data_IF_878496959454
#
_entry.id   IF_878496959454
#
_cell.length_a   1.000
_cell.length_b   1.000
_cell.length_c   1.000
_cell.angle_alpha   90.00
_cell.angle_beta   90.00
_cell.angle_gamma   90.00
#
_symmetry.space_group_name_H-M   'P 1'
#
loop_
_entity.id
_entity.type
_entity.pdbx_description
1 polymer ?
#
# COMPACT_ATOMS: atom_id res chain seq x y z
N UNK A 1 -56.40 12.11 15.99
CA UNK A 1 -55.24 11.90 15.54
C UNK A 1 -54.89 10.48 15.37
N UNK A 2 -54.69 9.80 14.38
CA UNK A 2 -54.07 8.81 13.84
C UNK A 2 -53.07 8.82 13.52
N UNK A 3 -51.73 8.48 14.30
CA UNK A 3 -50.21 8.25 13.51
C UNK A 3 -50.07 7.26 12.55
N UNK A 4 -49.27 7.88 11.55
CA UNK A 4 -48.96 7.03 10.29
C UNK A 4 -47.80 5.99 10.43
N UNK A 5 -47.75 5.64 10.26
CA UNK A 5 -47.06 4.12 10.20
C UNK A 5 -45.33 4.46 9.48
N UNK A 6 -44.73 4.55 10.62
CA UNK A 6 -42.80 4.90 10.03
C UNK A 6 -42.65 3.62 9.24
N UNK A 7 -42.10 3.43 8.39
CA UNK A 7 -41.44 2.64 7.04
C UNK A 7 -40.07 2.50 7.70
N UNK A 8 -39.96 1.13 8.03
CA UNK A 8 -38.94 0.78 8.27
C UNK A 8 -37.90 0.70 6.90
N UNK A 9 -36.82 1.26 6.63
CA UNK A 9 -35.82 1.87 5.47
C UNK A 9 -34.71 0.02 5.96
N UNK A 10 -35.25 -0.60 5.29
CA UNK A 10 -34.29 -2.11 4.73
C UNK A 10 -32.84 -1.29 4.73
N UNK A 11 -31.66 -1.32 5.08
CA UNK A 11 -30.06 -0.94 4.98
C UNK A 11 -29.88 -1.87 3.83
N UNK A 12 -30.16 -2.01 2.33
CA UNK A 12 -29.87 -2.58 1.78
C UNK A 12 -28.16 -1.97 0.96
N UNK A 13 -27.84 -3.03 1.55
CA UNK A 13 -26.04 -2.40 1.74
C UNK A 13 -26.03 -2.60 -0.06
N UNK A 14 -24.95 -1.26 -0.48
CA UNK A 14 -24.79 -1.46 -1.78
C UNK A 14 -24.24 -2.74 -2.52
N UNK A 15 -23.98 -2.93 -3.25
CA UNK A 15 -23.65 -4.10 -4.54
C UNK A 15 -21.93 -3.76 -3.87
N UNK A 16 -21.11 -4.71 -3.40
CA UNK A 16 -19.11 -4.76 -3.66
C UNK A 16 -19.53 -4.30 -4.79
N UNK A 17 -18.30 -3.27 -5.43
CA UNK A 17 -18.15 -3.19 -6.78
C UNK A 17 -17.20 -4.50 -6.62
N UNK A 18 -16.89 -5.06 -7.82
CA UNK A 18 -15.40 -6.41 -8.16
C UNK A 18 -14.66 -5.31 -8.14
N UNK A 19 -13.18 -5.83 -6.99
CA UNK A 19 -12.06 -5.47 -7.87
C UNK A 19 -11.52 -5.42 -9.25
N UNK A 20 -10.86 -4.64 -9.81
CA UNK A 20 -10.61 -4.75 -10.97
C UNK A 20 -9.49 -5.77 -11.15
N UNK A 21 -9.50 -6.88 -11.95
CA UNK A 21 -8.62 -8.09 -12.23
C UNK A 21 -7.32 -7.99 -12.25
N UNK A 22 -6.28 -8.18 -12.34
CA UNK A 22 -4.82 -8.01 -12.46
C UNK A 22 -4.47 -7.72 -14.02
N UNK A 23 -5.28 -8.47 -14.50
CA UNK A 23 -4.92 -8.73 -15.69
C UNK A 23 -5.72 -7.61 -16.67
N UNK A 24 -6.80 -7.15 -16.06
CA UNK A 24 -7.59 -5.77 -16.66
C UNK A 24 -6.99 -4.05 -16.18
N UNK A 25 -5.88 -4.45 -15.55
CA UNK A 25 -4.91 -3.30 -15.08
C UNK A 25 -3.66 -3.04 -16.05
N UNK A 26 -3.49 -1.90 -16.47
CA UNK A 26 -2.07 -1.30 -16.74
C UNK A 26 -1.60 -1.60 -15.27
N UNK A 27 -0.62 -2.31 -14.73
CA UNK A 27 -0.13 -2.60 -14.06
C UNK A 27 1.90 -2.15 -14.24
N UNK A 28 1.69 -0.54 -13.24
CA UNK A 28 3.04 0.44 -13.30
C UNK A 28 3.71 -0.22 -12.59
N UNK A 29 5.09 -0.60 -12.75
CA UNK A 29 6.17 -1.45 -11.58
C UNK A 29 7.57 -1.00 -12.56
N UNK A 30 8.31 -0.65 -11.78
CA UNK A 30 9.22 -0.07 -12.39
C UNK A 30 10.33 -1.73 -12.37
N UNK A 31 11.50 -1.60 -12.94
CA UNK A 31 12.08 -2.72 -12.81
C UNK A 31 13.06 -3.02 -11.71
N UNK A 32 12.96 -2.37 -10.42
CA UNK A 32 12.78 -3.00 -8.96
C UNK A 32 11.84 -4.13 -8.76
N UNK A 33 10.88 -3.48 -8.96
CA UNK A 33 10.06 -4.60 -8.35
C UNK A 33 10.45 -6.06 -8.02
N UNK A 34 11.24 -6.53 -9.01
CA UNK A 34 12.00 -8.12 -8.74
C UNK A 34 12.82 -8.52 -7.55
N UNK A 35 13.27 -6.76 -7.19
CA UNK A 35 14.26 -6.72 -6.00
C UNK A 35 13.41 -6.93 -4.32
N UNK A 36 12.15 -7.25 -4.55
CA UNK A 36 10.99 -6.89 -3.34
C UNK A 36 10.25 -8.65 -3.27
N UNK A 37 10.31 -9.07 -2.54
CA UNK A 37 9.37 -10.35 -2.09
C UNK A 37 8.10 -10.12 -1.39
N UNK A 38 8.38 -9.14 -0.51
CA UNK A 38 7.81 -8.86 0.94
C UNK A 38 7.19 -7.60 0.88
N UNK A 39 5.84 -7.38 1.96
CA UNK A 39 5.26 -6.25 1.49
C UNK A 39 5.40 -5.77 2.99
N UNK A 40 5.85 -4.63 3.12
CA UNK A 40 6.71 -4.04 4.44
C UNK A 40 5.61 -2.69 5.10
N UNK A 41 5.20 -2.62 5.65
CA UNK A 41 4.81 -1.12 6.50
C UNK A 41 6.05 0.31 6.16
N UNK A 42 5.55 0.91 5.20
CA UNK A 42 6.09 2.41 4.68
C UNK A 42 7.12 2.33 5.71
N UNK A 43 6.86 2.81 6.89
CA UNK A 43 7.99 3.63 8.24
C UNK A 43 9.06 2.40 7.75
N UNK A 44 9.01 1.07 7.89
CA UNK A 44 9.92 0.06 7.92
C UNK A 44 10.96 0.56 7.05
N UNK A 45 9.91 0.20 5.68
CA UNK A 45 11.08 1.42 4.92
C UNK A 45 11.94 1.93 4.17
N UNK A 46 11.75 2.88 4.96
CA UNK A 46 12.36 3.71 5.12
C UNK A 46 13.55 3.95 5.86
N UNK A 47 13.04 3.26 7.26
CA UNK A 47 13.76 3.01 8.40
C UNK A 47 15.40 2.59 7.96
N UNK A 48 14.76 0.84 6.91
CA UNK A 48 16.07 0.43 6.62
C UNK A 48 16.95 1.18 5.37
N UNK A 49 16.20 2.25 4.75
CA UNK A 49 16.94 2.96 3.61
C UNK A 49 17.87 3.53 3.88
N UNK A 50 17.49 4.32 5.31
CA UNK A 50 18.25 5.45 5.86
C UNK A 50 19.17 4.89 6.27
N UNK A 51 19.21 3.78 7.09
CA UNK A 51 20.39 2.79 7.96
C UNK A 51 20.99 2.39 6.82
N UNK A 52 20.64 1.98 5.41
CA UNK A 52 21.54 0.86 4.37
C UNK A 52 22.33 2.33 4.24
N UNK A 53 21.79 2.85 3.74
CA UNK A 53 22.21 4.58 3.07
C UNK A 53 23.70 4.87 3.72
N UNK A 54 23.21 5.19 5.06
CA UNK A 54 24.33 6.02 6.27
C UNK A 54 25.75 4.30 5.98
N UNK A 55 24.45 3.34 5.93
CA UNK A 55 25.96 2.45 6.39
C UNK A 55 26.94 2.17 5.06
N UNK A 56 26.64 2.76 4.07
CA UNK A 56 27.08 2.40 2.59
C UNK A 56 27.99 3.76 2.35
N UNK A 57 27.67 4.81 2.58
CA UNK A 57 28.18 6.33 2.90
C UNK A 57 29.66 6.32 3.68
N UNK A 58 29.79 5.83 5.28
CA UNK A 58 30.21 5.32 6.19
C UNK A 58 31.50 4.39 5.67
N UNK A 59 30.88 3.58 4.91
CA UNK A 59 32.20 2.17 3.96
C UNK A 59 33.04 3.26 3.03
N UNK A 60 32.43 4.21 2.29
CA UNK A 60 32.99 4.63 1.52
C UNK A 60 33.77 5.84 2.07
N UNK A 61 33.42 6.14 2.83
CA UNK A 61 34.24 7.44 3.57
C UNK A 61 35.46 6.55 3.67
N UNK A 62 35.68 5.77 4.50
CA UNK A 62 36.64 4.46 5.28
C UNK A 62 37.72 4.42 4.22
N UNK A 63 36.79 4.27 2.96
CA UNK A 63 38.18 3.49 1.95
C UNK A 63 38.84 4.58 1.59
N UNK A 64 38.46 6.04 1.52
CA UNK A 64 39.22 7.27 1.09
C UNK A 64 40.08 7.42 2.03
N UNK A 65 41.30 6.85 2.50
CA UNK A 65 42.65 7.24 3.26
C UNK A 65 43.17 6.18 2.39
#
# INVERSE_FOLDING_TARGET
MRGAPRREFEAVSPPRRPLARPEALALYAGQSSGLTEEVWPAAAVLEELVAETEARIDHLSGRTK
#
